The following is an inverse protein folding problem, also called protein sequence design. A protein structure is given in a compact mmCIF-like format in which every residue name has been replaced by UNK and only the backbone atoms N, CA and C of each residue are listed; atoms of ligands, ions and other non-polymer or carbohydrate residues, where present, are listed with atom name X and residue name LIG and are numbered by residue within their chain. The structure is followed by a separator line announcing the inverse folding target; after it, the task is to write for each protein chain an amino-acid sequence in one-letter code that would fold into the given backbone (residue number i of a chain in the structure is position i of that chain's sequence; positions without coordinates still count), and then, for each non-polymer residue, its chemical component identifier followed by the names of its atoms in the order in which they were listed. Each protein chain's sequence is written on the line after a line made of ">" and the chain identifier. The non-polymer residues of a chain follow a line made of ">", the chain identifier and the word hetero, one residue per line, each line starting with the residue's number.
data_IF_329194002928
#
_entry.id   IF_329194002928
#
_cell.length_a   1.000
_cell.length_b   1.000
_cell.length_c   1.000
_cell.angle_alpha   90.00
_cell.angle_beta   90.00
_cell.angle_gamma   90.00
#
_symmetry.space_group_name_H-M   'P 1'
#
loop_
_entity.id
_entity.type
_entity.pdbx_description
1 polymer ?
#
# COMPACT_ATOMS: atom_id res chain seq x y z
N UNK A 1 -2.62 21.75 26.24
CA UNK A 1 -2.07 21.00 27.00
C UNK A 1 -2.57 19.78 26.10
N UNK A 2 -1.60 18.77 25.86
CA UNK A 2 -2.13 17.93 25.16
C UNK A 2 -2.42 16.78 26.35
N UNK A 3 -3.59 16.49 25.99
CA UNK A 3 -3.94 15.37 26.62
C UNK A 3 -3.31 13.67 26.46
N UNK A 4 -2.71 13.33 27.78
CA UNK A 4 -2.28 11.73 27.81
C UNK A 4 -2.80 11.33 27.10
N UNK A 5 -2.79 10.25 26.30
CA UNK A 5 -3.19 8.98 25.51
C UNK A 5 -3.64 8.29 27.21
N UNK A 6 -5.16 8.44 26.97
CA UNK A 6 -5.72 7.04 27.72
C UNK A 6 -5.02 6.04 27.27
N UNK A 7 -4.11 5.33 27.93
CA UNK A 7 -3.37 4.10 28.20
C UNK A 7 -4.00 3.04 27.25
N UNK A 8 -3.04 3.09 26.19
CA UNK A 8 -2.63 1.93 24.91
C UNK A 8 -2.78 0.85 25.13
N UNK A 9 -3.93 0.76 26.59
CA UNK A 9 -3.71 -0.74 27.25
C UNK A 9 -5.18 -1.39 28.01
N UNK A 10 -6.32 -0.42 27.09
CA UNK A 10 -7.62 -1.14 27.95
C UNK A 10 -8.71 -1.13 26.73
N UNK A 11 -8.00 -1.73 25.05
CA UNK A 11 -9.37 -2.11 24.61
C UNK A 11 -9.64 -3.71 24.64
N UNK A 12 -10.33 -4.30 25.38
CA UNK A 12 -10.02 -5.87 24.86
C UNK A 12 -9.82 -6.07 23.49
N UNK A 13 -9.18 -7.33 22.83
CA UNK A 13 -9.35 -7.79 21.55
C UNK A 13 -10.76 -7.72 20.95
N UNK A 14 -11.54 -6.82 19.95
CA UNK A 14 -12.34 -7.43 19.07
C UNK A 14 -12.37 -8.32 18.80
N UNK A 15 -13.62 -9.45 19.29
CA UNK A 15 -14.32 -10.16 18.83
C UNK A 15 -13.84 -10.56 17.24
N UNK A 16 -13.82 -11.77 16.66
CA UNK A 16 -13.27 -11.95 15.35
C UNK A 16 -14.61 -11.38 14.37
N UNK A 17 -15.65 -11.92 15.03
CA UNK A 17 -16.83 -11.26 14.14
C UNK A 17 -17.34 -10.27 13.90
N UNK A 18 -16.94 -9.69 15.14
CA UNK A 18 -17.45 -8.10 15.05
C UNK A 18 -16.50 -7.50 14.35
N UNK A 19 -15.13 -7.64 14.60
CA UNK A 19 -13.74 -7.06 13.35
C UNK A 19 -14.30 -7.36 11.66
N UNK A 20 -15.03 -8.59 11.52
CA UNK A 20 -15.28 -8.88 10.16
C UNK A 20 -16.32 -7.65 10.06
N UNK A 21 -17.43 -8.15 10.49
CA UNK A 21 -18.89 -6.74 9.97
C UNK A 21 -18.05 -5.34 10.39
N UNK A 22 -17.44 -5.36 11.02
CA UNK A 22 -17.15 -3.48 10.90
C UNK A 22 -16.34 -3.40 9.86
N UNK A 23 -14.71 -4.55 9.44
CA UNK A 23 -14.40 -3.76 8.46
C UNK A 23 -15.14 -3.84 7.07
N UNK A 24 -16.21 -4.96 6.96
CA UNK A 24 -16.10 -5.25 5.73
C UNK A 24 -17.65 -4.60 5.44
N UNK A 25 -18.39 -4.31 6.58
CA UNK A 25 -20.03 -4.17 6.10
C UNK A 25 -19.70 -2.24 6.50
N UNK A 26 -19.12 -2.36 7.67
CA UNK A 26 -19.52 -1.06 7.83
C UNK A 26 -18.22 0.18 6.91
N UNK A 27 -17.54 -0.55 6.98
CA UNK A 27 -15.96 0.15 6.15
C UNK A 27 -15.77 0.13 4.94
N UNK A 28 -15.87 -1.44 4.59
CA UNK A 28 -15.72 -1.56 2.77
C UNK A 28 -17.05 -0.75 1.87
N UNK A 29 -18.13 -1.59 2.59
CA UNK A 29 -19.81 -1.46 1.69
C UNK A 29 -20.33 -0.25 2.17
N UNK A 30 -20.47 0.14 3.29
CA UNK A 30 -20.66 1.21 3.90
C UNK A 30 -20.17 2.44 3.19
N UNK A 31 -19.09 2.56 2.83
CA UNK A 31 -18.45 3.83 2.47
C UNK A 31 -17.95 4.04 1.30
N UNK A 32 -18.20 3.10 0.66
CA UNK A 32 -17.60 2.79 -1.65
C UNK A 32 -17.77 3.52 -2.10
N UNK A 33 -18.64 4.40 -2.30
CA UNK A 33 -18.88 5.71 -3.22
C UNK A 33 -18.77 6.81 -2.76
N UNK A 34 -18.05 7.05 -1.26
CA UNK A 34 -17.36 8.43 -1.22
C UNK A 34 -15.87 7.92 -1.63
N UNK A 35 -15.25 6.41 -1.75
CA UNK A 35 -13.68 6.22 -1.27
C UNK A 35 -13.50 5.71 -3.25
N UNK A 36 -14.60 5.36 -4.06
CA UNK A 36 -14.74 5.51 -5.43
C UNK A 36 -14.44 6.87 -6.02
N UNK A 37 -14.82 8.33 -5.52
CA UNK A 37 -14.92 9.22 -6.41
C UNK A 37 -13.77 10.08 -5.76
N UNK A 38 -13.01 9.79 -4.42
CA UNK A 38 -11.30 10.03 -4.29
C UNK A 38 -10.47 9.33 -5.22
N UNK A 39 -10.93 7.72 -5.69
CA UNK A 39 -9.71 6.89 -6.19
C UNK A 39 -9.41 7.44 -7.28
N UNK A 40 -10.36 8.11 -8.10
CA UNK A 40 -10.25 8.56 -9.72
C UNK A 40 -9.30 9.08 -9.78
N UNK A 41 -9.19 9.80 -9.08
CA UNK A 41 -7.99 11.11 -9.42
C UNK A 41 -6.56 10.27 -9.30
N UNK A 42 -6.30 9.89 -8.46
CA UNK A 42 -5.26 8.44 -8.38
C UNK A 42 -4.92 7.68 -9.65
N UNK A 43 -6.32 6.92 -9.99
CA UNK A 43 -6.30 6.45 -11.11
C UNK A 43 -5.60 7.10 -12.01
N UNK A 44 -6.52 8.01 -12.88
CA UNK A 44 -6.01 8.89 -14.28
C UNK A 44 -4.36 9.26 -13.73
N UNK A 45 -4.11 9.80 -12.56
CA UNK A 45 -2.75 9.90 -12.19
C UNK A 45 -1.83 8.79 -12.66
N UNK A 46 -2.05 7.44 -11.94
CA UNK A 46 -1.02 6.57 -12.34
C UNK A 46 -1.53 5.55 -13.49
N UNK A 47 -2.50 5.82 -14.27
CA UNK A 47 -2.64 5.57 -15.59
C UNK A 47 -1.46 6.40 -16.71
N UNK A 48 -1.56 7.58 -16.48
CA UNK A 48 -1.03 9.04 -17.03
C UNK A 48 0.43 8.59 -16.61
N UNK A 49 0.95 8.19 -15.44
CA UNK A 49 2.66 7.86 -15.30
C UNK A 49 3.03 6.68 -15.89
N UNK A 50 2.27 5.60 -15.36
CA UNK A 50 2.56 4.22 -16.25
C UNK A 50 2.78 4.42 -18.13
N UNK A 51 1.52 5.29 -18.73
CA UNK A 51 1.95 5.60 -20.14
C UNK A 51 3.11 6.26 -20.39
N UNK A 52 3.18 7.35 -19.27
CA UNK A 52 4.16 7.97 -20.04
C UNK A 52 5.85 7.17 -19.62
N UNK A 53 5.77 6.39 -18.74
CA UNK A 53 7.05 5.42 -18.48
C UNK A 53 7.39 4.33 -19.33
N UNK A 54 6.00 4.02 -20.30
CA UNK A 54 5.74 2.95 -21.27
C UNK A 54 6.22 3.68 -22.26
N UNK A 55 5.99 5.17 -22.92
CA UNK A 55 6.32 5.56 -24.13
C UNK A 55 7.72 6.26 -24.06
N UNK A 56 8.37 6.78 -22.93
CA UNK A 56 9.53 6.96 -22.65
C UNK A 56 10.41 5.90 -22.94
N UNK A 57 10.39 4.59 -22.97
CA UNK A 57 10.86 3.37 -23.06
C UNK A 57 11.04 2.90 -24.14
N UNK A 58 10.07 2.94 -24.75
CA UNK A 58 9.60 2.83 -26.41
C UNK A 58 10.69 4.03 -27.42
N UNK A 59 10.47 5.18 -26.71
CA UNK A 59 11.30 5.69 -27.38
C UNK A 59 12.80 5.65 -27.42
N UNK A 60 13.51 5.21 -26.32
CA UNK A 60 14.10 4.62 -26.14
C UNK A 60 14.97 3.82 -26.59
N UNK A 61 13.81 2.47 -27.37
CA UNK A 61 14.76 1.41 -27.51
C UNK A 61 14.36 0.17 -26.77
N UNK A 62 14.68 1.11 -25.44
CA UNK A 62 14.76 0.32 -23.92
C UNK A 62 14.01 -1.06 -23.45
N UNK A 63 12.35 -1.42 -24.39
CA UNK A 63 11.89 -1.80 -23.70
C UNK A 63 11.74 -3.66 -23.35
N UNK A 64 12.74 -3.73 -24.00
CA UNK A 64 12.88 -5.38 -23.79
C UNK A 64 14.27 -6.22 -23.08
N UNK A 65 14.93 -4.47 -22.05
CA UNK A 65 15.63 -4.71 -21.58
C UNK A 65 15.49 -4.59 -19.98
N UNK A 66 15.10 -5.99 -19.88
CA UNK A 66 14.29 -5.66 -18.48
C UNK A 66 15.46 -5.77 -17.43
N UNK A 67 16.92 -5.39 -17.63
CA UNK A 67 18.21 -4.88 -16.51
C UNK A 67 18.96 -3.83 -17.22
N UNK A 68 18.32 -2.67 -18.38
CA UNK A 68 19.38 -1.73 -18.35
C UNK A 68 18.80 -1.07 -17.28
N UNK A 69 20.36 0.19 -17.13
CA UNK A 69 20.20 0.64 -15.99
C UNK A 69 18.93 1.52 -16.19
N UNK A 70 18.28 2.13 -18.04
CA UNK A 70 17.33 2.97 -18.24
C UNK A 70 16.13 2.58 -17.50
N UNK A 71 16.13 1.37 -17.69
CA UNK A 71 14.47 0.74 -17.29
C UNK A 71 14.54 0.55 -15.85
N UNK A 72 15.52 0.40 -15.03
CA UNK A 72 15.77 0.59 -13.45
C UNK A 72 15.74 1.95 -12.85
N UNK A 73 15.68 3.20 -14.12
CA UNK A 73 15.65 4.42 -13.23
C UNK A 73 13.79 4.55 -13.36
N UNK A 74 13.67 4.48 -14.56
CA UNK A 74 12.44 4.65 -14.84
C UNK A 74 11.24 3.42 -14.08
N UNK A 75 11.28 2.28 -13.76
CA UNK A 75 10.77 1.57 -13.03
C UNK A 75 10.57 2.20 -11.48
N UNK A 76 11.83 2.62 -10.63
CA UNK A 76 11.95 3.05 -9.44
C UNK A 76 11.70 4.48 -9.89
N UNK A 77 11.40 5.55 -10.42
CA UNK A 77 10.91 6.83 -10.46
C UNK A 77 9.27 6.15 -10.92
N UNK A 78 8.74 5.41 -11.11
CA UNK A 78 7.07 5.56 -11.42
C UNK A 78 7.01 4.67 -10.25
N UNK A 79 7.80 3.74 -9.66
CA UNK A 79 7.48 3.51 -8.22
C UNK A 79 7.49 4.35 -7.08
N UNK A 80 7.99 5.35 -6.81
CA UNK A 80 8.17 6.71 -6.25
C UNK A 80 6.83 7.10 -6.55
N UNK A 81 6.46 7.91 -7.49
CA UNK A 81 5.19 8.32 -8.39
C UNK A 81 3.68 7.71 -7.51
N UNK A 82 3.79 6.41 -7.89
CA UNK A 82 2.46 5.45 -7.70
C UNK A 82 2.86 5.61 -6.08
N UNK A 83 3.33 4.71 -5.22
CA UNK A 83 3.45 4.09 -4.43
C UNK A 83 3.72 4.91 -2.93
N UNK A 84 4.71 5.94 -3.23
CA UNK A 84 4.75 7.02 -2.48
C UNK A 84 3.94 8.37 -2.56
N UNK A 85 3.44 9.21 -3.38
CA UNK A 85 3.33 10.29 -3.58
C UNK A 85 1.35 10.28 -3.68
N UNK A 86 1.18 9.08 -4.74
CA UNK A 86 -0.03 8.61 -5.18
C UNK A 86 -0.82 7.74 -3.74
N UNK A 87 -0.33 6.96 -3.47
CA UNK A 87 -0.24 6.39 -2.52
C UNK A 87 -0.55 7.22 -1.27
N UNK A 88 0.47 8.15 -1.04
CA UNK A 88 0.10 9.32 0.29
C UNK A 88 -0.87 10.45 -0.14
N UNK A 89 -1.10 10.65 -1.18
CA UNK A 89 -2.18 11.55 -1.63
C UNK A 89 -3.56 10.97 -1.06
N UNK A 90 -3.85 8.99 -1.78
CA UNK A 90 -4.85 8.53 -1.15
C UNK A 90 -5.14 8.25 -0.17
N UNK A 91 -4.31 8.38 0.64
CA UNK A 91 -4.33 7.97 2.19
C UNK A 91 -4.97 9.26 3.34
N UNK A 92 -4.06 10.45 2.93
CA UNK A 92 -4.90 11.57 3.43
C UNK A 92 -6.13 11.98 3.48
N UNK A 93 -6.52 11.82 1.69
CA UNK A 93 -7.62 12.49 1.56
C UNK A 93 -8.93 11.59 2.15
N UNK A 94 -8.49 9.77 2.48
CA UNK A 94 -9.58 8.92 2.89
C UNK A 94 -9.60 9.12 4.68
N UNK A 95 -8.91 9.46 5.18
CA UNK A 95 -8.55 9.81 6.08
C UNK A 95 -9.45 10.93 6.99
N UNK A 96 -9.25 11.80 6.36
CA UNK A 96 -10.13 13.21 6.19
C UNK A 96 -11.35 13.59 5.67
N UNK A 97 -11.83 12.56 4.72
CA UNK A 97 -13.42 12.58 4.29
C UNK A 97 -14.13 11.34 5.26
N UNK A 98 -13.10 10.28 5.82
CA UNK A 98 -14.07 9.30 6.75
C UNK A 98 -13.99 10.39 8.44
N UNK A 99 -13.12 11.21 8.59
CA UNK A 99 -13.65 12.53 9.49
C UNK A 99 -12.63 12.08 10.95
N UNK A 100 -11.74 11.32 10.51
CA UNK A 100 -10.81 10.56 11.50
C UNK A 100 -9.77 11.38 11.93
N UNK A 101 -9.08 11.95 11.22
CA UNK A 101 -8.23 13.57 11.52
C UNK A 101 -8.52 14.54 11.19
N UNK A 102 -9.70 14.90 10.93
CA UNK A 102 -9.98 16.40 10.38
C UNK A 102 -11.49 16.60 10.91
N UNK A 103 -11.70 17.45 11.67
CA UNK A 103 -13.28 18.50 12.74
C UNK A 103 -13.88 18.58 11.21
N UNK A 104 -13.57 18.71 10.09
CA UNK A 104 -14.27 19.08 9.15
C UNK A 104 -15.09 18.18 8.13
N UNK A 105 -14.66 17.48 8.10
CA UNK A 105 -15.21 16.01 6.97
C UNK A 105 -15.30 16.76 5.63
N UNK A 106 -14.48 17.39 5.33
CA UNK A 106 -14.04 17.83 3.67
C UNK A 106 -12.23 17.93 4.00
N UNK A 107 -12.55 17.69 2.12
CA UNK A 107 -10.42 17.75 2.02
C UNK A 107 -10.29 19.30 1.75
N UNK A 108 -9.84 19.86 2.75
CA UNK A 108 -8.98 21.36 2.37
C UNK A 108 -7.44 20.98 2.52
N UNK A 109 -7.02 21.71 1.59
CA UNK A 109 -5.43 21.52 1.32
C UNK A 109 -4.78 22.57 1.81
N UNK A 110 -4.86 22.58 3.55
CA UNK A 110 -4.24 23.51 4.33
C UNK A 110 -2.87 22.99 4.85
N UNK A 111 -2.38 23.77 6.07
CA UNK A 111 -1.29 23.47 6.47
C UNK A 111 -1.49 21.69 7.33
N UNK A 112 -2.10 21.50 8.40
CA UNK A 112 -2.61 20.24 8.61
C UNK A 112 -2.39 19.18 7.17
N UNK A 113 -3.16 19.51 6.18
CA UNK A 113 -3.22 18.73 5.11
C UNK A 113 -1.62 18.28 4.75
N UNK A 114 -0.85 19.20 4.15
CA UNK A 114 0.43 19.16 4.40
C UNK A 114 1.52 18.36 5.03
N UNK A 115 1.19 18.89 6.29
CA UNK A 115 1.90 17.91 7.45
C UNK A 115 1.32 16.63 7.42
N UNK A 116 0.11 16.12 7.49
CA UNK A 116 -0.20 15.07 7.65
C UNK A 116 0.34 14.17 6.14
N UNK A 117 0.48 14.81 4.80
CA UNK A 117 0.93 14.09 3.89
C UNK A 117 2.21 14.50 3.84
N UNK A 118 3.45 15.03 4.60
CA UNK A 118 4.52 14.51 4.43
C UNK A 118 5.04 13.17 5.53
N UNK A 119 4.00 13.54 6.43
CA UNK A 119 4.08 12.55 7.67
C UNK A 119 4.14 10.92 6.72
N UNK A 120 2.73 10.84 5.94
CA UNK A 120 2.50 9.80 5.04
C UNK A 120 3.55 9.32 3.90
N UNK A 121 3.74 10.22 3.30
CA UNK A 121 4.60 10.17 2.57
C UNK A 121 6.63 9.58 2.68
N UNK A 122 6.97 10.43 4.38
CA UNK A 122 7.97 9.49 4.70
C UNK A 122 7.94 8.49 5.37
N UNK A 123 6.68 7.95 5.77
CA UNK A 123 6.89 6.78 6.59
C UNK A 123 6.25 5.40 5.54
N UNK A 124 6.05 6.05 4.20
CA UNK A 124 5.95 5.25 2.87
C UNK A 124 7.40 4.93 2.58
N UNK A 125 7.93 5.98 2.26
CA UNK A 125 9.60 5.58 2.13
C UNK A 125 10.08 5.00 2.98
N UNK A 126 10.43 5.00 4.16
CA UNK A 126 10.71 3.93 5.41
C UNK A 126 10.41 2.71 4.92
N UNK A 127 8.93 1.85 5.21
CA UNK A 127 8.89 1.11 4.40
C UNK A 127 9.09 0.69 3.35
N UNK A 128 8.87 1.29 1.74
CA UNK A 128 9.89 0.74 0.78
C UNK A 128 11.13 0.15 0.58
N UNK A 129 11.72 1.60 1.31
CA UNK A 129 13.33 1.10 1.42
C UNK A 129 13.52 -0.35 2.19
N UNK A 130 13.10 -0.26 3.15
CA UNK A 130 13.26 -1.28 3.92
C UNK A 130 12.81 -2.93 2.92
N UNK A 131 11.46 -2.56 2.38
CA UNK A 131 11.14 -3.80 1.73
C UNK A 131 12.24 -3.95 0.58
N UNK A 132 12.71 -2.97 0.10
CA UNK A 132 13.58 -3.05 -1.19
C UNK A 132 15.31 -3.60 -0.51
N UNK A 133 15.49 -3.60 0.32
CA UNK A 133 16.94 -4.02 0.90
C UNK A 133 16.25 -5.41 1.28
N UNK A 134 15.05 -5.93 1.78
CA UNK A 134 14.86 -7.06 2.57
C UNK A 134 14.35 -8.30 1.28
N UNK A 135 13.77 -7.72 0.44
CA UNK A 135 13.59 -8.64 -0.94
C UNK A 135 14.63 -8.63 -1.83
N UNK A 136 14.96 -7.16 -2.49
CA UNK A 136 16.34 -7.15 -3.36
C UNK A 136 17.67 -7.49 -2.57
N UNK A 137 17.55 -7.88 -1.29
CA UNK A 137 18.89 -8.49 -0.95
C UNK A 137 18.61 -10.02 -0.32
N UNK A 138 17.29 -10.45 -0.43
CA UNK A 138 16.90 -11.65 -0.53
C UNK A 138 17.51 -12.70 -2.01
N UNK A 139 17.02 -11.76 -2.61
CA UNK A 139 17.38 -12.08 -4.27
C UNK A 139 18.68 -12.25 -4.82
N UNK A 140 19.75 -11.24 -4.20
CA UNK A 140 21.19 -11.58 -4.39
C UNK A 140 21.62 -12.15 -3.63
N UNK A 141 21.44 -12.43 -2.15
CA UNK A 141 21.67 -13.81 -1.72
C UNK A 141 21.53 -14.89 -2.42
N UNK A 142 20.16 -15.28 -3.21
CA UNK A 142 19.59 -16.10 -3.75
C UNK A 142 20.74 -16.39 -4.85
N UNK A 143 20.87 -15.65 -6.08
CA UNK A 143 21.90 -15.54 -7.19
C UNK A 143 23.41 -15.82 -6.60
N UNK A 144 23.95 -15.62 -5.36
CA UNK A 144 25.13 -15.82 -4.81
C UNK A 144 25.54 -17.04 -4.24
N UNK A 145 24.11 -17.67 -3.85
CA UNK A 145 24.65 -18.91 -2.88
C UNK A 145 23.52 -20.19 -3.84
N UNK A 146 22.36 -19.65 -4.82
CA UNK A 146 22.03 -20.74 -5.45
C UNK A 146 22.95 -22.29 -5.43
N UNK A 147 23.92 -22.04 -6.19
CA UNK A 147 24.84 -23.08 -6.68
C UNK A 147 24.98 -24.02 -5.27
N UNK A 148 25.60 -23.04 -4.19
CA UNK A 148 25.86 -23.70 -3.06
C UNK A 148 25.14 -24.55 -1.88
N UNK A 149 23.75 -24.11 -2.50
CA UNK A 149 22.57 -24.90 -1.39
C UNK A 149 22.83 -26.39 -1.39
N UNK A 150 22.72 -26.55 0.02
CA UNK A 150 22.55 -28.30 0.26
C UNK A 150 21.60 -28.58 -0.74
N UNK A 151 20.64 -28.52 -0.79
CA UNK A 151 19.44 -28.67 -1.63
C UNK A 151 18.63 -27.96 -2.21
N UNK A 152 17.96 -27.99 -3.58
CA UNK A 152 17.44 -27.40 -4.33
C UNK A 152 16.02 -26.68 -3.81
N UNK A 153 15.64 -27.65 -2.83
CA UNK A 153 14.75 -27.29 -2.01
C UNK A 153 14.36 -26.44 -1.20
N UNK A 154 16.22 -25.70 -0.84
CA UNK A 154 15.98 -24.47 -0.10
C UNK A 154 16.29 -23.05 -0.65
N UNK A 155 16.56 -23.22 -2.36
CA UNK A 155 16.65 -22.22 -2.73
C UNK A 155 15.29 -21.13 -2.78
N UNK A 156 13.92 -22.09 -2.78
CA UNK A 156 12.50 -20.96 -2.85
C UNK A 156 12.77 -20.16 -1.62
N UNK A 157 13.30 -20.39 -0.25
CA UNK A 157 12.89 -20.24 1.07
C UNK A 157 13.95 -18.63 1.21
N UNK A 158 14.59 -18.07 0.35
CA UNK A 158 15.54 -17.51 0.07
C UNK A 158 15.17 -16.14 -0.09
N UNK A 159 14.13 -16.48 -1.10
CA UNK A 159 12.97 -15.57 -1.29
C UNK A 159 11.65 -14.97 -0.66
N UNK A 160 11.35 -16.59 -0.56
CA UNK A 160 9.56 -16.74 0.01
C UNK A 160 9.90 -15.70 1.71
N UNK A 161 11.14 -15.61 2.46
CA UNK A 161 11.45 -15.62 3.46
C UNK A 161 11.27 -14.18 3.93
N UNK A 162 12.32 -13.45 3.12
CA UNK A 162 11.94 -12.18 3.32
C UNK A 162 11.19 -11.13 2.64
N UNK A 163 10.08 -12.10 1.69
CA UNK A 163 8.75 -11.51 1.22
C UNK A 163 7.99 -11.75 2.32
N UNK A 164 7.94 -12.83 3.04
CA UNK A 164 6.80 -12.79 4.01
C UNK A 164 7.10 -12.09 5.22
N UNK A 165 8.59 -11.61 5.46
CA UNK A 165 8.90 -10.60 6.45
C UNK A 165 8.31 -8.95 6.14
N UNK A 166 8.58 -9.04 4.94
CA UNK A 166 8.23 -7.10 4.10
C UNK A 166 6.67 -7.66 4.14
N UNK A 167 5.75 -8.78 3.69
CA UNK A 167 4.56 -8.45 4.07
C UNK A 167 3.99 -8.31 5.45
N UNK A 168 4.62 -9.46 6.42
CA UNK A 168 4.71 -9.12 8.33
C UNK A 168 4.69 -7.16 8.24
N UNK A 169 6.23 -6.95 7.86
CA UNK A 169 6.57 -5.48 7.95
C UNK A 169 5.26 -5.06 7.80
N UNK A 170 4.83 -4.60 6.35
CA UNK A 170 4.11 -4.12 5.40
C UNK A 170 2.52 -4.01 6.76
N UNK A 171 2.24 -4.73 7.28
CA UNK A 171 0.92 -4.94 7.62
C UNK A 171 1.04 -4.09 9.27
N UNK A 172 2.54 -4.19 9.58
CA UNK A 172 2.36 -3.32 10.83
C UNK A 172 2.68 -1.60 10.88
N UNK A 173 3.47 -1.48 9.42
CA UNK A 173 3.55 0.06 9.15
C UNK A 173 2.05 0.61 8.62
N UNK A 174 1.30 -0.43 8.19
CA UNK A 174 -0.12 0.31 7.88
C UNK A 174 -0.57 1.37 8.76
N UNK A 175 -0.45 0.41 10.38
CA UNK A 175 -0.98 1.49 10.99
C UNK A 175 -0.37 2.75 11.37
N UNK A 176 1.26 2.58 11.30
CA UNK A 176 2.13 3.99 11.21
C UNK A 176 1.67 4.62 10.79
N UNK A 177 1.14 4.75 9.59
CA UNK A 177 0.81 5.38 8.04
C UNK A 177 -0.60 5.98 8.52
N UNK A 178 -1.37 4.76 9.23
CA UNK A 178 -2.85 5.32 9.44
C UNK A 178 -2.61 6.42 10.11
N UNK A 179 -1.70 6.23 11.12
CA UNK A 179 -1.58 7.55 12.52
C UNK A 179 -1.12 8.00 11.85
N UNK A 180 0.20 8.60 11.28
CA UNK A 180 0.72 9.72 10.19
C UNK A 180 -0.41 10.35 9.62
N UNK A 181 -1.47 9.72 8.91
CA UNK A 181 -2.90 10.46 7.95
C UNK A 181 -3.72 11.33 8.92
N UNK A 182 -3.80 10.98 10.09
CA UNK A 182 -4.49 11.30 11.05
C UNK A 182 -3.94 12.62 12.45
N UNK A 183 -2.58 12.57 12.03
CA UNK A 183 -1.97 13.43 13.35
C UNK A 183 -1.45 12.46 14.32
N UNK A 184 -1.28 11.05 14.41
CA UNK A 184 -1.24 10.80 15.84
C UNK A 184 0.11 10.19 16.16
N UNK A 185 0.48 10.74 17.56
CA UNK A 185 2.00 10.03 18.01
C UNK A 185 2.16 8.82 18.15
N UNK A 186 2.08 8.36 17.25
CA UNK A 186 1.85 6.62 17.04
C UNK A 186 2.91 6.34 16.33
N UNK A 187 4.14 5.29 17.29
CA UNK A 187 5.60 4.75 16.39
C UNK A 187 4.89 3.19 15.93
N UNK A 188 6.12 2.94 15.52
CA UNK A 188 5.83 1.18 15.50
C UNK A 188 6.11 0.39 16.66
N UNK A 189 6.58 0.87 17.83
CA UNK A 189 6.84 -0.05 19.24
C UNK A 189 5.10 -0.57 19.41
N UNK A 190 3.97 1.06 19.34
CA UNK A 190 3.06 0.73 19.46
C UNK A 190 2.06 -0.52 18.65
N UNK A 191 2.78 -0.14 17.43
CA UNK A 191 2.01 -1.16 16.40
C UNK A 191 2.31 -2.93 16.09
N UNK A 192 2.95 -2.96 17.09
CA UNK A 192 3.36 -4.60 17.51
C UNK A 192 1.84 -4.92 18.80
N UNK A 193 1.88 -3.68 19.96
CA UNK A 193 0.46 -4.45 20.47
C UNK A 193 -0.94 -4.15 19.83
N UNK A 194 -1.14 -3.07 19.30
CA UNK A 194 -2.75 -3.03 18.28
C UNK A 194 -2.61 -4.23 17.56
N UNK A 195 -2.10 -4.53 17.11
CA UNK A 195 -2.49 -5.20 15.37
C UNK A 195 -1.94 -6.66 15.79
N UNK A 196 -1.59 -7.21 17.05
CA UNK A 196 -1.73 -9.03 17.47
C UNK A 196 -2.18 -9.60 17.04
N UNK A 197 -3.48 -9.47 17.70
CA UNK A 197 -5.07 -9.88 17.12
C UNK A 197 -5.76 -10.02 15.97
N UNK A 198 -5.15 -9.28 15.28
CA UNK A 198 -5.95 -8.89 13.59
C UNK A 198 -4.63 -9.35 12.25
N UNK A 199 -3.42 -9.74 12.91
CA UNK A 199 -2.24 -9.62 12.32
C UNK A 199 -2.28 -10.30 11.06
N UNK A 200 -3.02 -12.07 11.59
CA UNK A 200 -3.07 -13.03 10.40
C UNK A 200 -4.22 -12.96 9.07
N UNK A 201 -5.32 -12.12 9.93
CA UNK A 201 -6.37 -11.65 9.16
C UNK A 201 -5.68 -10.19 7.95
N UNK A 202 -5.16 -9.94 8.55
CA UNK A 202 -4.22 -8.66 7.84
C UNK A 202 -3.80 -8.85 6.47
N UNK A 203 -2.64 -10.03 6.80
CA UNK A 203 -1.98 -10.40 5.73
C UNK A 203 -2.35 -11.26 5.31
N UNK A 204 -4.10 -12.55 5.42
CA UNK A 204 -4.40 -13.23 4.98
C UNK A 204 -5.41 -12.25 3.28
N UNK A 205 -6.26 -10.53 3.88
CA UNK A 205 -6.01 -9.74 3.28
C UNK A 205 -5.65 -9.46 1.88
N UNK A 206 -4.28 -9.19 2.26
CA UNK A 206 -3.14 -8.68 1.85
C UNK A 206 -2.77 -9.64 0.50
N UNK A 207 -2.92 -10.73 1.08
CA UNK A 207 -2.45 -11.99 0.06
C UNK A 207 -3.70 -11.99 -0.58
N UNK A 208 -5.08 -12.39 -0.70
CA UNK A 208 -6.35 -11.96 -1.53
C UNK A 208 -6.05 -11.08 -2.59
N UNK A 209 -5.92 -10.21 -2.03
CA UNK A 209 -5.58 -8.44 -3.00
C UNK A 209 -4.63 -8.38 -3.74
N UNK A 210 -3.45 -8.65 -3.36
CA UNK A 210 -2.13 -8.94 -3.85
C UNK A 210 -2.11 -9.70 -5.07
N UNK A 211 -2.24 -11.10 -4.58
CA UNK A 211 -2.85 -11.77 -5.64
C UNK A 211 -3.04 -11.86 -7.02
N UNK A 212 -3.98 -11.16 -7.29
CA UNK A 212 -4.85 -10.52 -8.70
C UNK A 212 -3.80 -9.23 -9.27
N UNK A 213 -3.54 -8.56 -8.51
CA UNK A 213 -2.47 -7.97 -8.87
C UNK A 213 -1.04 -8.14 -9.63
N UNK A 214 -0.20 -9.16 -8.70
CA UNK A 214 0.93 -10.24 -9.44
C UNK A 214 0.20 -10.52 -10.49
N UNK A 215 -0.70 -11.18 -11.20
CA UNK A 215 -1.05 -11.64 -12.07
C UNK A 215 -1.45 -11.03 -13.58
N UNK A 216 -1.86 -9.88 -13.00
CA UNK A 216 -2.29 -8.10 -13.69
C UNK A 216 -0.76 -7.68 -14.71
N UNK A 217 0.10 -7.99 -13.37
CA UNK A 217 1.81 -7.39 -13.61
C UNK A 217 2.20 -7.93 -14.23
N UNK A 218 1.91 -9.39 -14.32
CA UNK A 218 2.45 -10.39 -15.00
C UNK A 218 2.07 -10.50 -16.82
N UNK A 219 0.90 -10.22 -16.72
CA UNK A 219 0.41 -10.18 -18.01
C UNK A 219 0.63 -9.15 -18.76
N UNK A 220 0.82 -7.80 -17.88
CA UNK A 220 1.00 -6.81 -18.68
C UNK A 220 2.63 -6.79 -19.05
N UNK A 221 3.69 -7.39 -18.15
CA UNK A 221 4.67 -7.73 -18.57
C UNK A 221 4.93 -9.05 -20.48
N UNK A 222 4.47 -9.82 -20.00
CA UNK A 222 3.80 -10.59 -20.92
C UNK A 222 3.47 -9.85 -22.48
N UNK A 223 2.56 -9.04 -22.45
CA UNK A 223 1.97 -7.69 -23.06
C UNK A 223 2.63 -7.37 -24.15
N UNK A 224 3.81 -6.32 -22.99
CA UNK A 224 4.97 -5.88 -23.43
C UNK A 224 5.62 -6.46 -24.14
N UNK A 225 6.26 -8.06 -24.11
CA UNK A 225 6.96 -8.50 -24.83
C UNK A 225 6.54 -9.15 -25.95
N UNK A 226 5.32 -8.77 -26.61
CA UNK A 226 4.53 -9.41 -27.90
C UNK A 226 4.41 -7.93 -28.50
N UNK A 227 4.52 -7.91 -30.19
CA UNK A 227 4.45 -7.43 -31.17
C UNK A 227 2.45 -7.07 -31.65
N UNK A 228 2.01 -6.38 -32.23
CA UNK A 228 2.48 -5.16 -32.03
C UNK A 228 1.92 -4.28 -30.56
N UNK A 229 3.52 -4.03 -29.63
CA UNK A 229 3.69 -3.55 -28.27
C UNK A 229 2.34 -2.62 -27.64
N UNK A 230 1.45 -1.40 -28.50
CA UNK A 230 0.14 -0.66 -28.11
C UNK A 230 -1.07 -1.29 -28.13
N UNK A 231 -1.39 -2.71 -28.57
CA UNK A 231 -2.70 -2.79 -28.79
C UNK A 231 -3.53 -3.26 -27.76
N UNK A 232 -4.55 -3.55 -27.80
CA UNK A 232 -6.12 -3.33 -27.21
C UNK A 232 -5.58 -3.96 -25.73
N UNK A 233 -5.15 -5.13 -25.88
CA UNK A 233 -4.28 -5.93 -25.10
C UNK A 233 -3.74 -5.40 -24.27
N UNK A 234 -2.73 -4.73 -24.14
CA UNK A 234 -1.71 -3.90 -23.58
C UNK A 234 -2.04 -2.93 -22.80
N UNK A 235 -3.23 -2.27 -23.29
CA UNK A 235 -4.06 -1.23 -22.57
C UNK A 235 -4.96 -1.39 -21.53
N UNK A 236 -5.60 -2.43 -21.88
CA UNK A 236 -6.92 -4.03 -21.58
C UNK A 236 -6.23 -4.00 -19.77
N UNK A 237 -4.81 -4.50 -19.89
CA UNK A 237 -3.67 -5.32 -18.78
C UNK A 237 -3.51 -4.08 -17.99
N UNK A 238 -2.98 -3.04 -18.79
CA UNK A 238 -2.66 -1.63 -18.20
C UNK A 238 -3.77 -1.25 -17.02
N UNK A 239 -4.75 -0.65 -17.40
CA UNK A 239 -6.24 -0.38 -16.78
C UNK A 239 -6.12 -1.46 -15.54
N UNK A 240 -6.37 -2.23 -16.61
CA UNK A 240 -6.78 -3.58 -15.00
C UNK A 240 -5.97 -3.73 -13.81
N UNK A 241 -4.20 -3.15 -14.03
CA UNK A 241 -3.51 -3.42 -13.33
C UNK A 241 -4.03 -2.10 -12.61
N UNK A 242 -3.86 -1.43 -13.08
CA UNK A 242 -4.05 0.34 -12.44
C UNK A 242 -5.50 0.01 -11.28
N UNK A 243 -6.91 -0.26 -11.96
CA UNK A 243 -7.39 -0.63 -11.15
C UNK A 243 -7.46 -1.88 -9.83
N UNK A 244 -7.14 -2.59 -10.18
CA UNK A 244 -6.67 -3.81 -9.11
C UNK A 244 -5.59 -3.02 -8.08
N UNK A 245 -4.61 -1.95 -8.30
CA UNK A 245 -3.41 -1.59 -7.66
C UNK A 245 -4.34 -0.59 -6.62
N UNK A 246 -5.44 0.03 -7.50
CA UNK A 246 -6.09 1.14 -6.31
C UNK A 246 -7.22 0.50 -5.60
N UNK A 247 -7.57 -0.75 -6.19
CA UNK A 247 -8.71 -1.81 -5.48
C UNK A 247 -8.26 -1.79 -3.79
N UNK A 248 -6.68 -2.62 -4.31
CA UNK A 248 -5.94 -2.96 -2.73
C UNK A 248 -5.39 -1.81 -2.43
N UNK A 249 -5.19 -0.83 -2.87
CA UNK A 249 -4.49 0.48 -1.39
C UNK A 249 -5.98 1.13 -0.83
N UNK A 250 -6.85 1.33 -1.51
CA UNK A 250 -8.34 1.46 -1.22
C UNK A 250 -8.79 0.66 -0.14
N UNK A 251 -8.93 -0.74 -0.44
CA UNK A 251 -9.42 -1.72 0.98
C UNK A 251 -8.15 -1.68 1.64
N UNK A 252 -6.93 -1.64 1.56
CA UNK A 252 -5.85 -1.55 2.87
C UNK A 252 -6.58 -0.41 3.25
N UNK A 253 -6.18 1.14 2.84
CA UNK A 253 -6.20 1.80 3.42
C UNK A 253 -7.08 2.05 4.37
N UNK A 254 -8.86 1.63 4.21
CA UNK A 254 -9.88 1.41 4.84
C UNK A 254 -9.65 0.76 6.39
N UNK A 255 -9.37 -0.60 5.67
CA UNK A 255 -9.48 -1.61 6.75
C UNK A 255 -8.20 -0.88 8.03
N UNK A 256 -6.80 -0.69 7.42
CA UNK A 256 -5.82 -0.14 8.27
C UNK A 256 -6.42 1.32 9.26
N UNK A 257 -6.93 2.38 8.62
CA UNK A 257 -7.27 3.14 9.51
C UNK A 257 -8.80 2.69 10.16
N UNK A 258 -9.62 1.98 10.24
CA UNK A 258 -10.83 1.83 10.71
C UNK A 258 -10.40 0.47 11.66
N UNK A 259 -9.64 0.05 11.22
CA UNK A 259 -8.60 -1.13 12.53
C UNK A 259 -7.56 0.27 13.59
N UNK A 260 -7.09 0.51 12.94
CA UNK A 260 -6.37 1.84 13.70
C UNK A 260 -7.09 2.42 14.82
N UNK A 261 -8.54 2.95 14.36
CA UNK A 261 -9.32 3.47 15.21
C UNK A 261 -9.90 3.39 16.07
N UNK A 262 -10.40 1.73 15.57
CA UNK A 262 -10.95 0.84 16.79
C UNK A 262 -10.41 0.47 18.24
N UNK A 263 -8.81 0.48 17.70
CA UNK A 263 -8.04 -0.09 18.47
C UNK A 263 -7.41 0.51 19.56
N UNK A 264 -6.95 2.00 18.84
CA UNK A 264 -6.32 3.10 20.06
C UNK A 264 -7.65 4.02 20.06
N UNK A 265 -8.71 3.94 19.45
CA UNK A 265 -9.58 4.95 20.69
C UNK A 265 -9.37 6.12 19.61
N UNK A 266 -8.37 6.08 18.86
CA UNK A 266 -8.26 7.69 17.87
C UNK A 266 -9.27 8.00 17.23
N UNK A 267 -10.06 8.71 17.64
CA UNK A 267 -11.05 9.80 16.75
C UNK A 267 -11.49 11.27 16.33
N UNK A 268 -10.30 12.19 17.00
CA UNK A 268 -10.22 13.53 17.11
C UNK A 268 -11.00 14.13 16.07
N UNK A 269 -12.29 14.08 16.48
CA UNK A 269 -13.29 15.16 15.23
C UNK A 269 -14.00 13.89 14.37
N UNK A 270 -13.88 13.02 14.53
CA UNK A 270 -14.96 11.64 14.46
C UNK A 270 -16.44 11.98 14.71
N UNK A 271 -17.52 12.48 13.86
CA UNK A 271 -18.83 12.88 14.54
C UNK A 271 -19.89 11.84 14.45
N UNK A 272 -19.06 10.71 13.59
CA UNK A 272 -20.14 9.69 12.82
C UNK A 272 -19.60 8.32 12.47
N UNK A 273 -18.41 7.94 13.42
CA UNK A 273 -17.97 6.31 13.77
C UNK A 273 -18.97 6.25 14.65
#
# INVERSE_FOLDING_TARGET
>A
MVKPIRLMGQFPPLQAGRVVRQIIVDGLLGQWHRLLSIALIPFILAVIVDLAAAIILDFRGSRNLVASPDVIVIDVANLIILELLIGAFYTVNVARLLGIGSRTGKIRLDEDWRDAYGGVVLRLLVIYFFGALLVGGGFVAYLLFRDQLPTTQLAPFIIAIPALLHLYLYTRFSFVIAAAAVGAPYTFGDSVRATGGITLILLGLNLVFCLPLVVAQLALQTSTASSPVFGFTYFGVMLLTQLLFLLRVAVFTIINLVCFVNRTGWAPGARRI
#
